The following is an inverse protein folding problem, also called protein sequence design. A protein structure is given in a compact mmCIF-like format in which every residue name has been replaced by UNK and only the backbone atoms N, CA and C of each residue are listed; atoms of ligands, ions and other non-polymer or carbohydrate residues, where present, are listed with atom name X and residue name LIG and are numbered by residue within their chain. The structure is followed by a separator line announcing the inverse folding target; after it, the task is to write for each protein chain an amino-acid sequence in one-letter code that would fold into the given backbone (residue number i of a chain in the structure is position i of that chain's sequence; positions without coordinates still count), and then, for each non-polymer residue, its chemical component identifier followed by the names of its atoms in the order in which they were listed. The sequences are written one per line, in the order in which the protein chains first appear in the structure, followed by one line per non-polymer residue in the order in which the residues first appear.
data_IF_460707273178
#
_entry.id   IF_460707273178
#
_cell.length_a   1.000
_cell.length_b   1.000
_cell.length_c   1.000
_cell.angle_alpha   90.00
_cell.angle_beta   90.00
_cell.angle_gamma   90.00
#
_symmetry.space_group_name_H-M   'P 1'
#
loop_
_entity.id
_entity.type
_entity.pdbx_description
1 polymer ?
#
# COMPACT_ATOMS: atom_id res chain seq x y z
N UNK A 1 14.52 2.37 -0.16
CA UNK A 1 13.46 3.47 0.27
C UNK A 1 12.19 2.65 1.44
N UNK A 2 11.67 3.44 2.23
CA UNK A 2 10.62 3.27 2.99
C UNK A 2 9.32 2.99 2.07
N UNK A 3 8.81 2.13 1.50
CA UNK A 3 7.74 2.09 0.95
C UNK A 3 6.17 1.92 1.96
N UNK A 4 6.32 1.83 3.12
CA UNK A 4 5.44 2.03 4.12
C UNK A 4 4.79 3.30 4.36
N UNK A 5 5.90 4.38 3.97
CA UNK A 5 5.67 5.51 3.94
C UNK A 5 4.00 6.00 3.03
N UNK A 6 4.03 5.19 2.24
CA UNK A 6 2.50 5.74 1.32
C UNK A 6 1.49 4.57 1.29
N UNK A 7 0.33 5.40 2.26
CA UNK A 7 -0.64 5.05 3.32
C UNK A 7 -1.75 5.53 2.64
N UNK A 8 -1.74 6.80 1.81
CA UNK A 8 -3.10 7.32 1.18
C UNK A 8 -3.53 8.33 2.74
N UNK A 9 -2.87 8.40 3.95
CA UNK A 9 -3.32 9.29 5.09
C UNK A 9 -2.60 11.08 4.62
N UNK A 10 -1.25 10.73 4.49
CA UNK A 10 -0.31 11.70 4.65
C UNK A 10 -0.45 12.30 3.34
N UNK A 11 0.15 11.41 2.57
CA UNK A 11 0.40 11.95 1.04
C UNK A 11 0.11 10.34 0.36
N UNK A 12 -0.23 11.01 -0.89
CA UNK A 12 -0.59 10.13 -2.86
C UNK A 12 -1.58 9.71 -2.66
N UNK A 13 -1.76 9.00 -3.26
CA UNK A 13 -3.28 8.51 -3.53
C UNK A 13 -4.29 7.47 -2.46
N UNK A 14 -5.48 8.17 -2.24
CA UNK A 14 -6.34 7.33 -1.09
C UNK A 14 -7.28 6.69 -2.04
N UNK A 15 -8.23 5.56 -1.52
CA UNK A 15 -8.97 4.88 -1.77
C UNK A 15 -10.05 5.70 -1.39
N UNK A 16 -11.57 6.14 -2.52
CA UNK A 16 -12.38 7.15 -2.28
C UNK A 16 -13.74 6.21 -1.36
N UNK A 17 -13.73 4.87 -1.55
CA UNK A 17 -14.57 4.10 -0.99
C UNK A 17 -13.73 3.00 -0.33
N UNK A 18 -14.21 3.15 1.09
CA UNK A 18 -13.59 2.31 1.93
C UNK A 18 -14.43 1.49 2.87
N UNK A 19 -14.97 0.95 3.72
CA UNK A 19 -15.32 0.31 5.28
C UNK A 19 -14.24 0.36 6.08
N UNK A 20 -13.75 1.18 6.39
CA UNK A 20 -12.87 1.37 7.86
C UNK A 20 -11.24 1.27 7.19
N UNK A 21 -10.34 1.27 8.03
CA UNK A 21 -8.57 2.07 8.09
C UNK A 21 -7.91 0.36 7.39
N UNK A 22 -8.33 -0.40 7.50
CA UNK A 22 -7.59 -1.66 7.01
C UNK A 22 -7.83 -1.78 5.53
N UNK A 23 -9.26 -1.09 5.08
CA UNK A 23 -9.36 -1.39 3.69
C UNK A 23 -9.01 -0.36 3.04
N UNK A 24 -9.33 1.23 3.46
CA UNK A 24 -8.87 2.51 3.14
C UNK A 24 -6.67 1.93 2.88
N UNK A 25 -6.52 1.34 3.55
CA UNK A 25 -4.53 1.08 3.34
C UNK A 25 -4.62 0.22 2.51
N UNK A 26 -5.11 -1.08 2.31
CA UNK A 26 -5.24 -2.09 1.42
C UNK A 26 -5.84 -1.63 -0.29
N UNK A 27 -6.55 -0.95 -0.51
CA UNK A 27 -7.07 -0.31 -1.40
C UNK A 27 -6.20 1.02 -2.08
N UNK A 28 -5.56 1.91 -1.16
CA UNK A 28 -4.83 2.94 -0.99
C UNK A 28 -3.67 2.21 -2.08
N UNK A 29 -2.82 1.52 -1.11
CA UNK A 29 -1.70 0.55 -2.13
C UNK A 29 -1.97 -0.39 -2.91
N UNK A 30 -2.73 -0.95 -2.94
CA UNK A 30 -3.34 -2.16 -4.06
C UNK A 30 -3.18 -1.14 -5.59
N UNK A 31 -3.57 -0.28 -5.62
CA UNK A 31 -4.48 0.51 -6.66
C UNK A 31 -3.13 1.88 -6.76
N UNK A 32 -2.23 2.27 -6.03
CA UNK A 32 -0.83 2.73 -5.81
C UNK A 32 0.37 2.03 -6.49
N UNK A 33 0.75 0.81 -6.30
CA UNK A 33 1.70 0.34 -6.69
C UNK A 33 1.67 -0.96 -7.99
N UNK A 34 2.71 -0.41 -8.99
CA UNK A 34 2.59 -1.70 -10.11
C UNK A 34 3.24 -3.32 -9.51
N UNK A 35 3.08 -4.27 -10.27
CA UNK A 35 3.30 -5.44 -9.96
C UNK A 35 4.32 -5.99 -9.21
N UNK A 36 5.78 -5.37 -10.34
CA UNK A 36 6.91 -5.23 -9.54
C UNK A 36 7.39 -4.93 -7.87
N UNK A 37 6.67 -3.82 -7.50
CA UNK A 37 6.85 -3.27 -6.33
C UNK A 37 5.94 -3.98 -5.15
N UNK A 38 4.62 -4.84 -5.92
CA UNK A 38 4.22 -5.74 -5.03
C UNK A 38 4.96 -6.99 -4.54
N UNK A 39 5.48 -7.11 -5.61
CA UNK A 39 6.36 -8.59 -5.61
C UNK A 39 7.33 -8.18 -4.31
N UNK A 40 7.95 -7.23 -4.78
CA UNK A 40 9.19 -6.65 -3.29
C UNK A 40 8.59 -6.83 -2.41
N UNK A 41 7.73 -5.95 -2.11
CA UNK A 41 6.57 -5.85 -0.76
C UNK A 41 6.86 -7.13 -0.41
N UNK A 42 6.19 -8.23 -0.76
CA UNK A 42 5.67 -9.41 -0.54
C UNK A 42 7.43 -10.08 -0.38
N UNK A 43 8.25 -10.49 -0.81
CA UNK A 43 9.14 -10.88 -0.32
C UNK A 43 10.17 -10.21 0.62
N UNK A 44 10.23 -9.11 0.59
CA UNK A 44 10.48 -8.38 1.82
C UNK A 44 10.12 -8.93 3.32
N UNK A 45 8.62 -8.62 2.78
CA UNK A 45 7.98 -9.14 4.55
C UNK A 45 8.28 -10.87 4.64
N UNK A 46 8.67 -11.18 3.59
CA UNK A 46 8.59 -12.73 4.04
C UNK A 46 10.02 -13.33 4.15
N UNK A 47 11.07 -12.96 4.37
CA UNK A 47 12.37 -12.61 4.35
C UNK A 47 13.02 -11.76 5.62
N UNK A 48 12.10 -10.87 6.10
CA UNK A 48 12.43 -10.45 7.71
C UNK A 48 11.75 -11.12 9.27
#
# INVERSE_FOLDING_TARGET
SNLARYDGIHYGRRAEDYDGLLQMYSDSRGAAFGPEVKRRIMLGTYAL
#
